data_IF_455523712351
#
_entry.id   IF_455523712351
#
_cell.length_a   1.000
_cell.length_b   1.000
_cell.length_c   1.000
_cell.angle_alpha   90.00
_cell.angle_beta   90.00
_cell.angle_gamma   90.00
#
_symmetry.space_group_name_H-M   'P 1'
#
loop_
_entity.id
_entity.type
_entity.pdbx_description
1 polymer ?
#
# COMPACT_ATOMS: atom_id res chain seq x y z
N UNK A 1 -5.57 -2.65 7.91
CA UNK A 1 -4.56 -2.25 7.49
C UNK A 1 -3.47 -1.45 8.19
N UNK A 2 -4.42 -0.06 8.36
CA UNK A 2 -4.05 0.82 8.71
C UNK A 2 -3.77 0.82 10.12
N UNK A 3 -4.71 0.17 10.99
CA UNK A 3 -4.82 -0.34 12.28
C UNK A 3 -4.13 -1.39 12.56
N UNK A 4 -3.54 -2.25 12.08
CA UNK A 4 -2.43 -2.98 12.33
C UNK A 4 -1.00 -2.46 12.31
N UNK A 5 -0.73 -1.72 10.90
CA UNK A 5 0.35 -0.78 10.98
C UNK A 5 0.61 -0.06 11.96
N UNK A 6 -0.28 0.89 12.24
CA UNK A 6 -0.18 2.05 13.46
C UNK A 6 -0.26 0.73 14.80
N UNK A 7 -0.53 -0.13 14.74
CA UNK A 7 -0.50 -0.66 16.12
C UNK A 7 0.68 -1.08 16.14
N UNK A 8 1.11 -1.92 15.32
CA UNK A 8 2.44 -2.51 15.20
C UNK A 8 3.63 -1.29 15.18
N UNK A 9 3.68 0.07 15.30
CA UNK A 9 4.17 0.97 15.32
C UNK A 9 4.08 1.60 16.89
N UNK A 10 3.10 1.20 17.06
CA UNK A 10 2.77 1.93 18.82
C UNK A 10 3.42 0.76 19.24
N UNK A 11 3.75 -0.68 19.30
CA UNK A 11 3.90 -1.53 20.24
C UNK A 11 5.80 -1.65 20.24
N UNK A 12 6.07 -1.41 18.59
CA UNK A 12 7.70 -1.20 18.66
C UNK A 12 7.91 0.19 19.05
N UNK A 13 7.42 1.19 19.68
CA UNK A 13 7.63 2.64 20.79
C UNK A 13 7.66 2.28 21.96
N UNK A 14 7.03 1.24 22.29
CA UNK A 14 6.71 0.60 23.43
C UNK A 14 7.95 -0.06 24.09
N UNK A 15 8.28 -0.67 23.37
CA UNK A 15 9.75 -1.79 23.41
C UNK A 15 8.60 -3.03 23.53
N UNK A 16 7.40 -3.32 22.92
CA UNK A 16 6.62 -4.76 22.91
C UNK A 16 6.81 -4.79 21.50
N UNK A 17 6.79 -6.22 21.25
CA UNK A 17 6.90 -6.96 20.12
C UNK A 17 5.92 -6.71 18.94
N UNK A 18 6.90 -6.64 17.76
CA UNK A 18 6.17 -6.32 16.75
C UNK A 18 5.35 -7.25 15.70
N UNK A 19 4.59 -7.27 15.44
CA UNK A 19 3.71 -8.18 14.59
C UNK A 19 3.80 -8.45 13.45
N UNK A 20 5.09 -8.71 13.31
CA UNK A 20 6.18 -8.59 11.98
C UNK A 20 5.35 -9.87 10.80
N UNK A 21 5.04 -10.72 11.58
CA UNK A 21 3.97 -12.20 10.75
C UNK A 21 2.66 -10.97 9.88
N UNK A 22 2.19 -10.46 10.37
CA UNK A 22 1.07 -10.11 9.95
C UNK A 22 1.45 -8.67 9.22
N UNK A 23 2.25 -7.89 9.36
CA UNK A 23 3.09 -6.86 8.06
C UNK A 23 3.56 -7.67 7.16
N UNK A 24 4.03 -9.11 7.04
CA UNK A 24 4.66 -9.55 5.86
C UNK A 24 3.40 -9.65 4.99
N UNK A 25 2.34 -10.52 5.49
CA UNK A 25 1.13 -10.61 5.15
C UNK A 25 0.26 -9.27 4.38
N UNK A 26 0.36 -8.15 5.23
CA UNK A 26 0.05 -7.16 4.68
C UNK A 26 0.67 -6.84 3.50
N UNK A 27 2.21 -6.57 3.14
CA UNK A 27 2.80 -6.28 2.63
C UNK A 27 2.48 -6.97 1.14
N UNK A 28 2.93 -8.65 1.47
CA UNK A 28 2.25 -9.32 0.27
C UNK A 28 1.39 -9.12 -0.38
N UNK A 29 0.05 -8.96 0.37
CA UNK A 29 -1.13 -8.62 -0.16
C UNK A 29 -0.82 -7.36 -1.26
N UNK A 30 -0.65 -6.10 -0.84
CA UNK A 30 -0.48 -5.27 -1.60
C UNK A 30 0.26 -5.14 -3.11
N UNK A 31 1.40 -6.60 -2.87
CA UNK A 31 1.87 -6.96 -3.63
C UNK A 31 1.64 -7.76 -4.65
N UNK A 32 0.79 -8.26 -4.58
CA UNK A 32 0.07 -9.45 -5.25
C UNK A 32 -1.10 -8.92 -5.70
N UNK A 33 -1.85 -7.80 -4.94
CA UNK A 33 -2.81 -7.10 -5.85
C UNK A 33 -2.23 -6.41 -6.93
N UNK A 34 -1.08 -5.62 -7.03
CA UNK A 34 -0.35 -5.30 -8.20
C UNK A 34 -0.09 -6.11 -9.22
N UNK A 35 0.40 -7.35 -9.11
CA UNK A 35 0.65 -8.03 -9.49
C UNK A 35 -0.71 -8.81 -10.59
N UNK A 36 -1.73 -9.12 -9.52
CA UNK A 36 -3.00 -8.92 -10.74
C UNK A 36 -3.53 -8.22 -11.32
N UNK A 37 -3.25 -6.95 -10.86
CA UNK A 37 -3.91 -5.73 -11.67
C UNK A 37 -3.06 -5.87 -12.88
N UNK A 38 -1.67 -5.83 -13.05
CA UNK A 38 -1.27 -5.99 -14.23
C UNK A 38 -1.45 -6.89 -15.18
N UNK A 39 -2.18 -8.05 -14.96
CA UNK A 39 -2.49 -8.91 -15.65
C UNK A 39 -4.08 -8.36 -16.40
N UNK A 40 -4.56 -7.29 -15.83
CA UNK A 40 -5.79 -7.09 -16.65
C UNK A 40 -5.76 -6.46 -17.51
N UNK A 41 -6.56 -6.35 -18.81
CA UNK A 41 -6.55 -5.76 -19.53
C UNK A 41 -7.79 -4.18 -19.67
N UNK A 42 -7.11 -2.89 -20.34
CA UNK A 42 -7.62 -2.29 -19.79
C UNK A 42 -7.86 -0.94 -20.74
N UNK A 43 -8.62 -0.48 -20.94
CA UNK A 43 -9.19 0.72 -22.33
C UNK A 43 -7.95 1.55 -22.22
N UNK A 44 -7.47 2.01 -22.89
CA UNK A 44 -5.93 3.12 -23.39
C UNK A 44 -6.69 4.28 -22.44
N UNK A 45 -7.53 4.97 -22.28
CA UNK A 45 -7.81 6.00 -21.84
C UNK A 45 -7.48 5.82 -20.32
N UNK A 46 -8.10 5.07 -19.83
CA UNK A 46 -7.66 4.41 -18.62
C UNK A 46 -6.24 4.15 -18.01
N UNK A 47 -5.34 3.60 -18.96
CA UNK A 47 -4.14 2.97 -18.81
C UNK A 47 -3.14 3.88 -17.55
N UNK A 48 -3.26 5.12 -17.81
CA UNK A 48 -2.65 5.78 -16.81
C UNK A 48 -2.99 5.72 -15.58
N UNK A 49 -4.21 5.53 -14.85
CA UNK A 49 -4.81 5.35 -13.80
C UNK A 49 -4.38 3.93 -13.14
N UNK A 50 -4.36 3.14 -14.96
CA UNK A 50 -4.31 1.71 -14.28
C UNK A 50 -3.18 1.52 -13.53
N UNK A 51 -1.23 2.17 -14.38
CA UNK A 51 -0.41 2.24 -14.00
C UNK A 51 -0.19 2.69 -12.65
N UNK A 52 -1.05 3.27 -12.48
CA UNK A 52 -0.36 4.56 -10.57
C UNK A 52 -1.10 3.38 -9.63
N UNK A 53 -1.95 2.84 -9.96
CA UNK A 53 -2.88 2.13 -9.18
C UNK A 53 -1.54 0.73 -8.75
N UNK A 54 -1.03 0.19 -9.76
CA UNK A 54 -0.10 -0.86 -9.81
C UNK A 54 0.88 -0.37 -9.43
N UNK A 55 1.60 0.75 -9.22
CA UNK A 55 3.03 1.19 -8.91
C UNK A 55 2.57 1.33 -7.61
N UNK A 56 1.24 2.20 -7.01
CA UNK A 56 1.42 2.82 -5.85
C UNK A 56 0.88 1.90 -4.55
N UNK A 57 0.20 0.60 -5.54
CA UNK A 57 0.22 -0.22 -4.59
C UNK A 57 1.64 -1.23 -4.22
N UNK A 58 2.20 -1.54 -5.32
CA UNK A 58 3.33 -2.12 -5.02
C UNK A 58 4.16 -1.40 -4.08
N UNK A 59 3.99 -0.34 -4.50
CA UNK A 59 5.34 0.72 -3.52
C UNK A 59 4.93 0.41 -2.38
N UNK A 60 3.67 0.65 -2.03
CA UNK A 60 2.76 0.59 -0.46
C UNK A 60 3.27 -1.09 0.56
N UNK A 61 3.43 -2.01 -0.36
CA UNK A 61 4.00 -3.52 -0.22
C UNK A 61 5.10 -3.10 0.37
N UNK A 62 6.26 -2.44 -0.91
CA UNK A 62 7.45 -2.41 0.10
C UNK A 62 7.77 -1.81 1.09
N UNK A 63 7.04 -0.50 1.02
CA UNK A 63 7.50 0.44 2.27
C UNK A 63 6.48 -0.46 3.19
N UNK A 64 5.43 -1.23 3.36
CA UNK A 64 4.90 -1.71 4.81
C UNK A 64 6.41 -2.94 4.98
N UNK A 65 7.56 -3.53 4.36
CA UNK A 65 8.44 -4.68 4.00
C UNK A 65 9.15 -4.00 5.16
N UNK A 66 9.73 -2.85 4.65
CA UNK A 66 10.28 -1.98 5.15
C UNK A 66 9.89 -1.67 6.80
N UNK A 67 8.42 -1.54 7.29
CA UNK A 67 8.30 -1.27 8.39
C UNK A 67 8.81 -2.94 9.30
N UNK A 68 8.48 -4.08 8.97
CA UNK A 68 9.01 -5.19 9.71
C UNK A 68 10.61 -4.81 10.08
N UNK A 69 11.51 -4.24 9.69
CA UNK A 69 12.99 -3.35 10.01
C UNK A 69 12.72 -2.85 11.11
N UNK A 70 11.59 -2.50 11.94
CA UNK A 70 11.30 -1.34 13.01
C UNK A 70 12.24 -1.81 14.03
N UNK A 71 12.33 -2.78 14.17
CA UNK A 71 13.23 -3.05 15.89
C UNK A 71 14.73 -3.46 15.37
N UNK A 72 15.11 -3.66 14.39
CA UNK A 72 16.47 -4.45 13.97
C UNK A 72 17.17 -3.13 13.25
N UNK A 73 16.37 -2.46 12.16
CA UNK A 73 16.85 -1.80 11.76
C UNK A 73 16.10 -0.14 11.91
N UNK A 74 16.11 0.59 12.72
CA UNK A 74 15.22 2.15 12.97
C UNK A 74 14.91 2.72 11.76
N UNK A 75 16.26 2.98 11.27
CA UNK A 75 16.28 4.25 10.10
C UNK A 75 15.36 3.48 8.95
N UNK A 76 15.47 1.93 8.63
CA UNK A 76 14.69 1.38 7.60
C UNK A 76 13.23 1.48 7.82
N UNK A 77 13.11 0.91 9.54
CA UNK A 77 12.13 1.19 9.28
C UNK A 77 11.10 2.72 9.50
N UNK A 78 11.69 3.59 9.78
CA UNK A 78 11.37 4.74 9.79
C UNK A 78 10.80 5.35 8.27
N UNK A 79 11.61 5.18 7.79
CA UNK A 79 11.34 5.32 6.39
C UNK A 79 10.52 4.27 5.70
N UNK A 80 10.48 3.28 5.91
CA UNK A 80 8.79 2.52 5.65
C UNK A 80 7.69 3.22 5.96
N UNK A 81 7.90 3.24 7.29
CA UNK A 81 6.43 4.46 7.83
C UNK A 81 6.21 5.57 7.08
N UNK A 82 6.71 6.14 6.49
CA UNK A 82 7.23 7.61 5.29
C UNK A 82 6.54 7.23 4.28
N UNK A 83 7.24 6.18 3.88
CA UNK A 83 6.93 5.97 2.17
C UNK A 83 5.38 4.88 2.29
N UNK A 84 5.33 4.32 3.34
CA UNK A 84 3.76 3.76 3.66
C UNK A 84 2.60 4.79 3.53
N UNK A 85 2.77 6.00 4.06
CA UNK A 85 1.66 7.51 3.84
C UNK A 85 1.80 7.45 2.81
N UNK A 86 3.29 8.25 1.94
CA UNK A 86 2.92 8.35 1.03
C UNK A 86 2.19 7.59 -0.23
N UNK A 87 2.72 6.63 -0.11
CA UNK A 87 1.90 5.55 -1.53
C UNK A 87 1.25 5.03 -1.13
N UNK A 88 0.14 4.54 0.01
CA UNK A 88 -0.92 4.85 0.21
C UNK A 88 -1.77 5.81 0.14
N UNK A 89 -1.21 6.97 0.26
CA UNK A 89 -2.55 8.51 -0.17
C UNK A 89 -2.24 8.09 -1.84
N UNK A 90 -1.19 7.93 -2.45
CA UNK A 90 -0.99 7.89 -3.92
C UNK A 90 -2.12 6.95 -4.25
N UNK A 91 -2.06 5.77 -3.38
CA UNK A 91 -3.16 4.53 -4.08
C UNK A 91 -4.47 4.90 -3.90
N UNK A 92 -4.69 5.44 -2.92
CA UNK A 92 -6.26 5.78 -2.66
C UNK A 92 -6.83 6.85 -3.55
N UNK A 93 -5.54 8.25 -3.67
CA UNK A 93 -5.68 8.60 -4.52
C UNK A 93 -5.99 8.56 -6.76
N UNK A 94 -5.45 7.82 -6.53
CA UNK A 94 -5.60 6.83 -8.39
C UNK A 94 -6.48 6.48 -8.11
N UNK A 95 -6.80 5.92 -7.41
CA UNK A 95 -8.43 4.83 -7.16
C UNK A 95 -9.32 5.96 -7.57
N UNK A 96 -9.44 6.46 -6.36
CA UNK A 96 -10.73 7.72 -6.58
C UNK A 96 -10.56 8.52 -8.10
N UNK A 97 -9.37 8.92 -8.60
CA UNK A 97 -9.09 9.44 -9.86
C UNK A 97 -9.63 8.22 -11.39
N UNK A 98 -9.86 7.43 -10.98
CA UNK A 98 -10.09 6.23 -11.69
C UNK A 98 -11.34 6.36 -11.93
N UNK A 99 -12.18 6.31 -10.62
CA UNK A 99 -13.46 6.07 -10.09
C UNK A 99 -14.14 7.65 -11.08
N UNK A 100 -13.69 8.64 -11.06
CA UNK A 100 -14.17 9.56 -12.14
C UNK A 100 -14.11 9.72 -12.76
N UNK A 101 -13.34 9.27 -13.88
CA UNK A 101 -13.21 8.64 -15.41
C UNK A 101 -14.53 7.80 -15.55
N UNK A 102 -14.88 7.14 -14.64
CA UNK A 102 -15.33 5.47 -15.12
C UNK A 102 -17.28 6.20 -15.64
N UNK A 103 -17.28 5.37 -16.66
CA UNK A 103 -18.61 6.02 -17.40
C UNK A 103 -19.62 6.05 -15.69
N UNK A 104 -20.56 6.84 -15.56
CA UNK A 104 -21.81 7.00 -14.90
C UNK A 104 -22.47 5.73 -14.60
N UNK A 105 -22.33 5.58 -12.99
CA UNK A 105 -22.29 3.98 -12.49
C UNK A 105 -23.41 4.69 -11.63
N UNK A 106 -23.69 5.45 -11.11
CA UNK A 106 -24.72 6.17 -9.88
C UNK A 106 -26.11 5.70 -11.10
N UNK A 107 -26.62 5.25 -11.77
CA UNK A 107 -27.66 4.95 -12.65
C UNK A 107 -27.89 3.45 -12.20
N UNK A 108 -27.46 3.07 -11.49
CA UNK A 108 -27.63 1.66 -10.85
C UNK A 108 -28.35 1.26 -9.63
#
# INVERSE_FOLDING_TARGET
ELDIVSSSLTQASSGVNVKTDDLIVISQAYKDFASKMLLLSVPEDLSIYHLKIINSSNNTGIAVEKLTKITTDPVIGLSGLSEYQKYSEELINAAADLETTLPNNDTI
#
